data_IF_723704280614
#
_entry.id   IF_723704280614
#
_cell.length_a   1.000
_cell.length_b   1.000
_cell.length_c   1.000
_cell.angle_alpha   90.00
_cell.angle_beta   90.00
_cell.angle_gamma   90.00
#
_symmetry.space_group_name_H-M   'P 1'
#
loop_
_entity.id
_entity.type
_entity.pdbx_description
1 polymer ?
#
# COMPACT_ATOMS: atom_id res chain seq x y z
N UNK A 1 -8.23 100.99 -3.08
CA UNK A 1 -8.55 99.54 -2.50
C UNK A 1 -8.86 98.57 -3.18
N UNK A 2 -7.95 97.75 -4.00
CA UNK A 2 -8.87 96.84 -5.10
C UNK A 2 -7.82 95.84 -5.38
N UNK A 3 -6.86 95.21 -4.64
CA UNK A 3 -5.64 93.71 -5.15
C UNK A 3 -5.82 92.78 -4.11
N UNK A 4 -7.21 92.93 -3.21
CA UNK A 4 -7.73 91.40 -2.73
C UNK A 4 -8.72 91.13 -3.19
N UNK A 5 -9.06 90.83 -4.17
CA UNK A 5 -10.16 89.74 -4.92
C UNK A 5 -9.56 89.07 -6.16
N UNK A 6 -7.95 89.03 -6.61
CA UNK A 6 -7.63 88.04 -7.45
C UNK A 6 -6.66 86.57 -6.89
N UNK A 7 -6.49 86.56 -5.46
CA UNK A 7 -6.03 85.39 -4.57
C UNK A 7 -6.90 84.75 -4.43
N UNK A 8 -8.28 84.35 -4.23
CA UNK A 8 -9.26 83.42 -4.17
C UNK A 8 -9.95 82.80 -5.40
N UNK A 9 -9.53 83.54 -6.70
CA UNK A 9 -9.67 82.91 -7.62
C UNK A 9 -8.67 81.61 -8.36
N UNK A 10 -7.34 82.16 -8.06
CA UNK A 10 -6.20 81.44 -8.50
C UNK A 10 -6.14 80.13 -7.47
N UNK A 11 -6.35 80.47 -6.36
CA UNK A 11 -6.09 79.50 -5.17
C UNK A 11 -7.48 77.94 -5.17
N UNK A 12 -8.69 78.74 -5.66
CA UNK A 12 -9.67 77.46 -6.09
C UNK A 12 -9.34 76.83 -7.39
N UNK A 13 -8.96 77.32 -7.90
CA UNK A 13 -8.43 76.77 -9.22
C UNK A 13 -7.35 75.61 -9.10
N UNK A 14 -6.63 76.47 -8.39
CA UNK A 14 -5.11 75.27 -7.85
C UNK A 14 -5.83 74.17 -6.94
N UNK A 15 -6.42 74.07 -6.48
CA UNK A 15 -7.52 73.19 -5.24
C UNK A 15 -7.91 72.39 -6.36
N UNK A 16 -8.74 72.87 -7.05
CA UNK A 16 -9.27 71.62 -8.04
C UNK A 16 -8.69 70.50 -9.17
N UNK A 17 -7.54 71.97 -9.81
CA UNK A 17 -6.70 70.73 -10.66
C UNK A 17 -5.87 69.95 -9.94
N UNK A 18 -5.18 70.06 -8.43
CA UNK A 18 -4.63 69.01 -7.86
C UNK A 18 -5.28 68.09 -7.57
N UNK A 19 -6.73 68.87 -6.87
CA UNK A 19 -7.58 67.62 -6.27
C UNK A 19 -7.72 66.93 -7.37
N UNK A 20 -8.13 66.56 -8.59
CA UNK A 20 -8.31 66.25 -9.86
C UNK A 20 -7.23 65.34 -10.16
N UNK A 21 -5.98 65.75 -10.13
CA UNK A 21 -4.93 64.82 -10.35
C UNK A 21 -4.86 63.85 -9.10
N UNK A 22 -4.70 64.59 -8.02
CA UNK A 22 -5.04 63.59 -6.91
C UNK A 22 -5.75 62.28 -7.21
N UNK A 23 -7.45 62.23 -7.53
CA UNK A 23 -8.20 61.77 -7.88
C UNK A 23 -7.79 60.07 -8.89
N UNK A 24 -7.19 61.01 -10.03
CA UNK A 24 -6.98 60.39 -11.20
C UNK A 24 -5.18 59.44 -10.90
N UNK A 25 -4.73 59.73 -9.82
CA UNK A 25 -3.73 59.12 -9.59
C UNK A 25 -3.96 57.71 -8.43
N UNK A 26 -5.11 58.12 -7.82
CA UNK A 26 -5.77 57.41 -6.64
C UNK A 26 -6.58 56.00 -7.41
N UNK A 27 -7.57 56.85 -8.35
CA UNK A 27 -8.15 55.71 -9.54
C UNK A 27 -7.06 54.59 -10.21
N UNK A 28 -6.31 55.45 -10.42
CA UNK A 28 -4.87 54.26 -11.47
C UNK A 28 -4.14 53.44 -10.38
N UNK A 29 -4.40 53.64 -9.35
CA UNK A 29 -3.14 52.91 -8.25
C UNK A 29 -4.13 51.80 -7.93
N UNK A 30 -5.67 52.38 -7.62
CA UNK A 30 -6.43 51.42 -7.30
C UNK A 30 -7.00 50.35 -8.25
N UNK A 31 -6.77 50.70 -9.58
CA UNK A 31 -6.61 49.93 -10.76
C UNK A 31 -6.01 49.19 -10.49
N UNK A 32 -4.89 49.24 -10.68
CA UNK A 32 -3.05 48.77 -10.89
C UNK A 32 -3.52 47.81 -10.19
N UNK A 33 -3.58 48.32 -8.40
CA UNK A 33 -3.69 47.58 -7.33
C UNK A 33 -4.27 45.94 -7.41
N UNK A 34 -5.59 46.40 -8.01
CA UNK A 34 -6.78 45.38 -8.45
C UNK A 34 -6.49 44.09 -9.37
N UNK A 35 -5.27 44.96 -10.24
CA UNK A 35 -5.17 44.10 -11.57
C UNK A 35 -3.49 43.19 -11.42
N UNK A 36 -3.22 44.00 -10.19
CA UNK A 36 -1.73 42.75 -10.01
C UNK A 36 -2.14 41.86 -9.33
N UNK A 37 -2.89 42.13 -8.06
CA UNK A 37 -3.46 41.37 -7.15
C UNK A 37 -4.38 39.83 -7.90
N UNK A 38 -5.21 40.57 -9.00
CA UNK A 38 -5.57 39.42 -9.96
C UNK A 38 -4.58 38.68 -10.66
N UNK A 39 -3.12 39.10 -10.99
CA UNK A 39 -2.30 38.23 -11.95
C UNK A 39 -1.61 37.46 -11.08
N UNK A 40 -1.12 38.06 -9.83
CA UNK A 40 -0.55 37.35 -8.87
C UNK A 40 -1.34 35.91 -8.27
N UNK A 41 -2.45 36.00 -8.20
CA UNK A 41 -3.67 34.94 -7.63
C UNK A 41 -3.28 34.03 -8.85
N UNK A 42 -3.64 34.52 -9.86
CA UNK A 42 -4.09 33.40 -11.04
C UNK A 42 -2.39 32.91 -11.61
N UNK A 43 -1.43 33.63 -11.25
CA UNK A 43 -0.13 32.82 -11.56
C UNK A 43 0.57 31.82 -9.92
N UNK A 44 -0.29 32.53 -9.03
CA UNK A 44 -0.09 31.12 -7.82
C UNK A 44 -0.55 30.20 -8.11
N UNK A 45 -2.18 29.94 -8.52
CA UNK A 45 -3.36 28.93 -8.98
C UNK A 45 -2.59 27.86 -9.98
N UNK A 46 -2.32 28.45 -11.23
CA UNK A 46 -1.52 27.99 -12.19
C UNK A 46 -0.24 27.04 -11.78
N UNK A 47 0.54 28.02 -10.85
CA UNK A 47 1.85 26.89 -10.18
C UNK A 47 1.18 26.12 -9.70
N UNK A 48 0.01 25.97 -8.72
CA UNK A 48 -0.06 25.02 -7.80
C UNK A 48 -0.84 24.09 -8.85
N UNK A 49 -1.17 24.42 -10.01
CA UNK A 49 -1.97 23.25 -11.26
C UNK A 49 -1.15 22.83 -11.43
N UNK A 50 0.37 23.08 -12.31
CA UNK A 50 0.75 22.45 -12.84
C UNK A 50 1.57 21.66 -12.22
N UNK A 51 2.07 22.50 -10.50
CA UNK A 51 3.13 21.36 -9.50
C UNK A 51 2.14 20.05 -8.79
N UNK A 52 1.01 20.02 -8.84
CA UNK A 52 -0.09 19.34 -9.06
C UNK A 52 -0.13 18.19 -10.17
N UNK A 53 -0.11 18.41 -11.35
CA UNK A 53 -0.05 17.66 -12.56
C UNK A 53 0.63 16.89 -12.19
N UNK A 54 2.38 17.77 -12.97
CA UNK A 54 3.62 16.65 -12.27
C UNK A 54 3.73 16.28 -11.18
N UNK A 55 2.96 16.42 -9.89
CA UNK A 55 2.96 15.42 -8.63
C UNK A 55 2.19 14.00 -9.58
N UNK A 56 0.89 14.54 -10.03
CA UNK A 56 0.51 13.06 -10.60
C UNK A 56 0.69 12.31 -11.20
N UNK A 57 1.61 13.01 -12.47
CA UNK A 57 2.51 12.29 -13.49
C UNK A 57 3.56 11.34 -12.72
N UNK A 58 4.42 12.20 -11.79
CA UNK A 58 5.48 10.69 -10.82
C UNK A 58 4.86 9.88 -10.54
N UNK A 59 3.40 10.02 -9.85
CA UNK A 59 2.68 9.30 -8.94
C UNK A 59 2.83 8.07 -9.99
N UNK A 60 1.94 8.63 -10.95
CA UNK A 60 1.54 7.37 -11.90
C UNK A 60 2.45 6.77 -12.43
N UNK A 61 3.43 7.72 -13.04
CA UNK A 61 4.92 6.65 -13.21
C UNK A 61 5.65 5.68 -12.66
N UNK A 62 5.09 6.09 -11.30
CA UNK A 62 5.90 5.65 -10.36
C UNK A 62 5.49 3.91 -9.95
N UNK A 63 3.98 3.80 -10.01
CA UNK A 63 3.29 3.02 -9.07
C UNK A 63 3.47 2.13 -11.19
N UNK A 64 3.39 2.48 -12.19
CA UNK A 64 3.36 1.90 -13.51
C UNK A 64 4.89 1.07 -13.25
N UNK A 65 5.98 1.86 -13.04
CA UNK A 65 6.97 1.28 -12.97
C UNK A 65 7.23 0.09 -11.95
N UNK A 66 6.05 -0.01 -10.47
CA UNK A 66 6.28 -0.56 -9.65
C UNK A 66 5.85 -1.97 -9.84
N UNK A 67 4.62 -1.92 -11.01
CA UNK A 67 3.96 -3.15 -11.44
C UNK A 67 4.57 -3.57 -12.54
N UNK A 68 5.13 -3.23 -13.23
CA UNK A 68 6.21 -4.00 -14.44
C UNK A 68 7.15 -4.48 -13.99
N UNK A 69 7.41 -4.39 -12.52
CA UNK A 69 8.63 -4.90 -11.86
C UNK A 69 7.80 -5.98 -11.10
N UNK A 70 6.53 -5.86 -10.44
CA UNK A 70 6.08 -6.74 -9.90
C UNK A 70 5.54 -8.17 -11.41
N UNK A 71 5.21 -7.40 -12.56
CA UNK A 71 4.38 -8.46 -13.56
C UNK A 71 5.87 -9.48 -14.08
N UNK A 72 6.71 -9.13 -13.68
CA UNK A 72 8.42 -9.59 -14.41
C UNK A 72 7.96 -10.98 -13.35
N UNK A 73 8.25 -10.72 -11.74
CA UNK A 73 8.42 -11.55 -10.79
C UNK A 73 7.64 -12.55 -11.23
N UNK A 74 5.98 -12.61 -12.28
CA UNK A 74 5.22 -13.09 -12.09
C UNK A 74 5.72 -14.23 -13.43
N UNK A 75 6.43 -13.99 -14.18
CA UNK A 75 7.47 -14.50 -14.95
C UNK A 75 8.81 -15.25 -14.48
N UNK A 76 9.17 -15.32 -13.37
CA UNK A 76 10.77 -16.09 -12.97
C UNK A 76 10.26 -17.53 -12.56
N UNK A 77 10.84 -18.39 -13.58
CA UNK A 77 11.11 -19.79 -13.20
C UNK A 77 10.87 -20.31 -11.32
N UNK A 78 11.85 -19.46 -11.11
CA UNK A 78 12.02 -19.85 -9.48
C UNK A 78 10.67 -19.56 -8.94
N UNK A 79 10.44 -18.31 -8.74
CA UNK A 79 8.87 -17.66 -8.27
C UNK A 79 7.90 -18.88 -8.81
N UNK A 80 8.04 -19.58 -9.63
CA UNK A 80 6.80 -20.66 -10.07
C UNK A 80 6.76 -21.71 -9.83
N UNK A 81 8.45 -22.67 -9.64
CA UNK A 81 8.92 -23.83 -9.09
C UNK A 81 8.18 -23.30 -7.58
N UNK A 82 8.72 -22.54 -6.88
CA UNK A 82 8.26 -21.97 -5.47
C UNK A 82 7.07 -21.87 -5.58
N UNK A 83 6.35 -21.72 -6.14
CA UNK A 83 4.66 -21.90 -5.53
C UNK A 83 4.38 -22.82 -5.53
N UNK A 84 4.57 -23.88 -7.09
CA UNK A 84 4.33 -25.28 -7.21
C UNK A 84 4.60 -25.80 -6.21
N UNK A 85 5.85 -26.34 -5.61
CA UNK A 85 6.29 -26.90 -4.46
C UNK A 85 5.76 -26.92 -3.27
N UNK A 86 5.58 -25.40 -2.84
CA UNK A 86 5.08 -24.80 -1.83
C UNK A 86 3.47 -25.12 -1.92
N UNK A 87 2.61 -25.00 -2.35
CA UNK A 87 1.48 -25.39 -2.83
C UNK A 87 1.20 -27.07 -2.77
N UNK A 88 2.39 -27.56 -2.98
CA UNK A 88 2.05 -29.07 -3.00
C UNK A 88 2.28 -29.65 -1.80
N UNK A 89 3.39 -28.87 -1.28
CA UNK A 89 3.42 -29.21 -0.10
C UNK A 89 2.62 -28.85 0.84
N UNK A 90 1.58 -27.69 1.39
CA UNK A 90 0.37 -27.29 1.32
C UNK A 90 -0.18 -28.28 1.71
N UNK A 91 -0.77 -28.62 0.26
CA UNK A 91 -2.57 -29.28 -0.09
C UNK A 91 -2.41 -30.81 0.72
N UNK A 92 -0.76 -31.56 1.33
CA UNK A 92 -0.60 -32.57 1.75
C UNK A 92 -0.56 -32.22 3.50
N UNK A 93 -0.68 -31.34 4.02
CA UNK A 93 -1.09 -31.30 5.76
C UNK A 93 -2.31 -31.11 6.12
N UNK A 94 -2.81 -32.35 5.82
CA UNK A 94 -4.16 -32.94 6.71
C UNK A 94 -3.36 -33.43 8.32
N UNK A 95 -2.60 -33.09 8.79
CA UNK A 95 -2.43 -33.45 10.48
C UNK A 95 -3.28 -32.30 11.42
N UNK A 96 -4.45 -33.02 12.08
CA UNK A 96 -4.67 -32.01 13.07
C UNK A 96 -4.12 -31.50 13.70
N UNK A 97 -3.64 -29.88 14.29
CA UNK A 97 -3.07 -29.86 15.72
C UNK A 97 -3.98 -30.67 16.91
N UNK A 98 -2.79 -31.15 17.47
CA UNK A 98 -3.81 -31.41 19.30
C UNK A 98 -4.53 -29.60 19.95
N UNK A 99 -5.20 -30.44 20.84
CA UNK A 99 -5.80 -28.73 21.42
C UNK A 99 -4.67 -28.05 22.11
N UNK A 100 -3.78 -28.62 22.57
CA UNK A 100 -2.37 -27.45 23.58
C UNK A 100 -2.07 -27.09 22.45
N UNK A 101 -1.87 -26.97 20.82
CA UNK A 101 -1.48 -26.57 19.77
C UNK A 101 -2.35 -25.42 19.79
N UNK A 102 -3.47 -25.79 19.32
CA UNK A 102 -4.69 -25.06 18.99
C UNK A 102 -4.62 -24.01 19.91
N UNK A 103 -4.56 -24.50 21.43
CA UNK A 103 -4.76 -23.14 22.36
C UNK A 103 -3.54 -21.91 22.18
N UNK A 104 -2.29 -22.48 21.74
CA UNK A 104 -1.33 -21.81 21.17
C UNK A 104 -1.63 -21.12 20.09
N UNK A 105 -1.92 -21.49 19.16
CA UNK A 105 -2.17 -20.45 17.90
C UNK A 105 -2.99 -19.65 18.18
N UNK A 106 -4.25 -20.02 19.11
CA UNK A 106 -5.76 -18.87 19.34
C UNK A 106 -4.55 -18.13 20.03
N UNK A 107 -3.79 -18.27 21.39
CA UNK A 107 -3.32 -17.17 21.43
C UNK A 107 -1.93 -16.73 21.15
N UNK A 108 -1.45 -16.68 20.12
CA UNK A 108 -0.89 -16.13 19.26
C UNK A 108 -1.25 -14.89 18.59
N UNK A 109 -2.72 -14.69 18.72
CA UNK A 109 -3.37 -13.69 18.21
C UNK A 109 -3.95 -12.52 19.14
N UNK A 110 -3.32 -12.95 20.22
CA UNK A 110 -4.11 -11.94 21.31
C UNK A 110 -3.26 -10.29 20.98
N UNK A 111 -1.59 -10.53 20.94
CA UNK A 111 -0.89 -9.26 20.38
C UNK A 111 -1.04 -8.32 19.70
N UNK A 112 -1.78 -9.13 18.32
CA UNK A 112 -2.32 -8.60 17.13
C UNK A 112 -3.74 -8.31 17.28
N UNK A 113 -4.72 -8.41 18.03
CA UNK A 113 -5.70 -7.68 18.39
C UNK A 113 -5.97 -7.09 19.44
N UNK A 114 -5.19 -7.13 20.62
CA UNK A 114 -4.84 -6.19 21.75
C UNK A 114 -4.18 -4.38 20.99
N UNK A 115 -4.16 -4.45 19.87
CA UNK A 115 -3.60 -3.03 19.31
C UNK A 115 -4.87 -2.46 19.12
N UNK A 116 -6.48 -3.10 18.98
CA UNK A 116 -7.21 -2.16 19.16
C UNK A 116 -8.17 -1.36 20.28
N UNK A 117 -7.57 -2.39 21.18
CA UNK A 117 -7.75 -1.60 22.38
C UNK A 117 -7.13 0.24 22.77
N UNK A 118 -5.53 -0.27 22.46
CA UNK A 118 -4.83 1.41 22.26
C UNK A 118 -5.64 1.87 21.87
N UNK A 119 -6.56 1.91 20.72
CA UNK A 119 -7.30 2.98 19.65
C UNK A 119 -8.67 3.19 19.85
N UNK A 120 -9.36 2.31 21.13
CA UNK A 120 -10.12 2.17 21.13
C UNK A 120 -11.25 1.57 20.40
N UNK A 121 -10.68 0.73 19.41
CA UNK A 121 -11.43 0.30 18.71
C UNK A 121 -12.59 -0.90 18.77
N UNK A 122 -13.07 -1.46 18.41
CA UNK A 122 -13.91 -3.00 18.89
C UNK A 122 -13.11 -3.92 18.21
N UNK A 123 -12.44 -5.27 18.60
CA UNK A 123 -11.31 -5.86 18.36
C UNK A 123 -12.36 -6.87 17.78
N UNK A 124 -11.95 -7.54 16.55
CA UNK A 124 -12.27 -8.80 15.75
C UNK A 124 -12.56 -9.57 17.30
N UNK A 125 -13.41 -10.58 16.70
CA UNK A 125 -13.53 -11.80 17.34
C UNK A 125 -12.39 -12.61 17.21
N UNK A 126 -11.55 -13.72 17.73
CA UNK A 126 -10.21 -13.81 16.98
C UNK A 126 -10.31 -15.42 16.57
N UNK A 127 -11.50 -16.34 16.99
CA UNK A 127 -11.49 -17.49 16.22
C UNK A 127 -12.08 -17.10 15.12
N UNK A 128 -12.90 -16.13 14.38
CA UNK A 128 -13.42 -15.70 13.06
C UNK A 128 -11.80 -15.46 12.24
N UNK A 129 -10.82 -15.18 12.72
CA UNK A 129 -9.67 -14.91 12.63
C UNK A 129 -8.71 -16.60 12.11
N UNK A 130 -8.90 -17.09 12.57
CA UNK A 130 -7.80 -18.36 13.00
C UNK A 130 -8.73 -19.33 11.16
N UNK A 131 -7.98 -20.06 10.66
CA UNK A 131 -8.09 -20.75 9.52
C UNK A 131 -9.17 -21.83 10.13
N UNK A 132 -10.17 -21.57 9.16
CA UNK A 132 -10.91 -23.46 9.48
C UNK A 132 -10.42 -24.90 8.84
N UNK A 133 -9.45 -24.54 7.87
CA UNK A 133 -8.99 -25.77 7.09
C UNK A 133 -7.73 -26.03 7.86
N UNK A 134 -7.90 -27.29 7.58
CA UNK A 134 -6.28 -28.48 8.55
C UNK A 134 -4.73 -27.44 8.11
N UNK A 135 -4.43 -27.34 6.91
CA UNK A 135 -3.72 -26.84 6.36
C UNK A 135 -2.95 -25.55 6.57
N UNK A 136 -4.30 -24.47 6.78
CA UNK A 136 -3.99 -23.19 7.05
C UNK A 136 -3.72 -23.41 8.84
N UNK A 137 -4.56 -23.55 9.55
CA UNK A 137 -3.96 -23.95 11.01
C UNK A 137 -2.76 -24.55 11.18
N UNK A 138 -2.01 -25.86 10.40
CA UNK A 138 -0.90 -26.41 10.35
C UNK A 138 0.56 -25.29 10.17
N UNK A 139 0.02 -24.80 9.10
CA UNK A 139 1.07 -23.37 8.79
C UNK A 139 1.23 -22.69 9.81
N UNK A 140 -0.06 -22.45 10.01
CA UNK A 140 0.10 -21.10 11.31
C UNK A 140 0.80 -20.87 12.88
N UNK A 141 0.50 -22.52 13.10
CA UNK A 141 0.87 -23.13 14.53
C UNK A 141 2.41 -22.75 14.65
N UNK A 142 2.79 -23.73 13.21
CA UNK A 142 4.35 -24.54 12.85
C UNK A 142 5.13 -22.67 12.32
N UNK A 143 4.54 -22.63 12.12
CA UNK A 143 5.15 -20.54 11.07
C UNK A 143 5.14 -19.50 11.91
N UNK A 144 4.24 -19.37 13.14
CA UNK A 144 3.32 -17.89 13.73
C UNK A 144 3.80 -18.68 14.92
N UNK A 145 3.22 -19.19 15.41
CA UNK A 145 2.95 -19.40 17.28
C UNK A 145 3.91 -20.18 17.94
N UNK A 146 4.69 -21.24 17.26
CA UNK A 146 5.89 -22.27 17.43
C UNK A 146 7.16 -21.42 17.03
N UNK A 147 7.22 -20.75 16.27
CA UNK A 147 8.37 -19.78 15.60
C UNK A 147 8.92 -18.78 16.81
N UNK A 148 10.39 -19.00 17.36
CA UNK A 148 10.62 -18.66 17.93
C UNK A 148 11.65 -17.58 17.34
N UNK A 149 11.85 -17.38 16.57
CA UNK A 149 12.67 -16.46 15.41
C UNK A 149 12.01 -14.91 14.97
N UNK A 150 13.07 -13.90 15.71
CA UNK A 150 12.52 -12.74 15.55
C UNK A 150 13.51 -11.95 14.91
N UNK A 151 13.15 -11.02 13.47
CA UNK A 151 11.89 -11.11 12.96
C UNK A 151 11.51 -12.67 12.51
N UNK A 152 10.06 -12.98 12.82
CA UNK A 152 9.73 -14.54 12.49
C UNK A 152 9.78 -14.88 11.30
N UNK A 153 10.50 -13.65 10.22
CA UNK A 153 10.82 -13.68 8.71
C UNK A 153 12.40 -14.90 8.73
N UNK A 154 13.06 -15.02 9.42
CA UNK A 154 14.12 -15.55 9.67
C UNK A 154 14.30 -17.07 9.84
N UNK A 155 13.12 -17.35 10.26
CA UNK A 155 12.24 -18.98 10.21
C UNK A 155 12.53 -19.33 9.10
N UNK A 156 13.81 -20.63 8.91
CA UNK A 156 13.70 -20.95 7.51
C UNK A 156 13.05 -22.71 7.21
N UNK A 157 13.23 -23.53 8.25
CA UNK A 157 12.45 -24.68 8.58
C UNK A 157 11.71 -24.90 9.69
N UNK A 158 10.39 -25.50 9.83
CA UNK A 158 9.83 -25.24 11.40
C UNK A 158 10.54 -26.50 11.93
N UNK A 159 11.21 -27.73 11.22
CA UNK A 159 11.71 -28.67 12.04
C UNK A 159 10.15 -30.25 11.91
N UNK A 160 9.56 -29.70 11.32
CA UNK A 160 8.38 -30.85 11.52
C UNK A 160 8.43 -31.52 10.74
N UNK A 161 9.00 -31.77 9.56
CA UNK A 161 9.41 -32.75 8.79
C UNK A 161 8.77 -32.88 7.37
N UNK A 162 7.04 -32.15 7.09
CA UNK A 162 6.46 -32.04 6.00
C UNK A 162 7.53 -31.84 5.05
N UNK A 163 6.62 -32.02 3.89
CA UNK A 163 7.47 -32.06 2.98
C UNK A 163 7.28 -29.99 2.39
N UNK A 164 5.88 -29.56 2.91
CA UNK A 164 6.29 -27.79 2.77
C UNK A 164 7.54 -27.38 3.38
N UNK A 165 7.83 -27.81 4.84
CA UNK A 165 9.11 -27.28 5.44
C UNK A 165 10.01 -27.85 4.85
N UNK A 166 10.07 -28.56 3.72
CA UNK A 166 11.50 -28.71 2.86
C UNK A 166 10.86 -28.29 2.09
N UNK A 167 10.21 -27.65 1.35
CA UNK A 167 10.15 -26.61 0.24
C UNK A 167 10.17 -25.34 0.78
N UNK A 168 9.81 -24.92 1.82
CA UNK A 168 10.38 -23.55 2.34
C UNK A 168 11.55 -23.13 2.75
N UNK A 169 12.10 -24.46 3.05
CA UNK A 169 13.46 -24.81 3.54
C UNK A 169 14.34 -24.04 2.32
N UNK A 170 14.11 -24.43 0.87
CA UNK A 170 14.64 -24.31 0.12
C UNK A 170 14.06 -23.14 -1.09
N UNK A 171 13.04 -22.35 -0.69
CA UNK A 171 12.67 -21.34 -1.27
C UNK A 171 12.79 -19.97 -0.89
N UNK A 172 12.68 -20.23 0.84
CA UNK A 172 12.37 -19.18 1.77
C UNK A 172 13.20 -18.00 1.45
N UNK A 173 14.94 -18.47 1.37
CA UNK A 173 16.20 -17.75 1.06
C UNK A 173 15.92 -16.65 -0.01
N UNK A 174 15.39 -17.20 -1.12
CA UNK A 174 15.21 -16.59 -1.98
C UNK A 174 14.13 -15.98 -1.92
N UNK A 175 12.91 -16.12 -1.78
CA UNK A 175 11.54 -15.31 -1.78
C UNK A 175 12.31 -13.75 -0.81
N UNK A 176 12.68 -14.49 0.40
CA UNK A 176 13.01 -12.97 1.44
C UNK A 176 14.11 -12.10 1.05
N UNK A 177 15.29 -12.53 -0.12
CA UNK A 177 16.04 -11.43 -1.22
C UNK A 177 15.07 -10.89 -1.61
N UNK A 178 14.25 -11.35 -2.53
CA UNK A 178 13.57 -10.90 -3.56
C UNK A 178 12.67 -9.60 -2.64
N UNK A 179 11.92 -10.06 -1.45
CA UNK A 179 11.45 -9.18 -0.71
C UNK A 179 11.69 -7.86 -0.47
N UNK A 180 13.09 -8.05 0.14
CA UNK A 180 14.14 -7.67 0.73
C UNK A 180 14.34 -6.52 -0.67
N UNK A 181 14.54 -6.74 -1.88
CA UNK A 181 15.54 -6.49 -3.09
C UNK A 181 14.23 -4.82 -3.94
N UNK A 182 13.33 -5.19 -3.15
CA UNK A 182 11.68 -4.33 -3.77
C UNK A 182 11.28 -3.31 -2.71
N UNK A 183 12.08 -3.47 -1.05
CA UNK A 183 10.80 -3.11 0.05
C UNK A 183 10.04 -3.51 0.30
N UNK A 184 10.09 -4.04 -0.21
CA UNK A 184 8.21 -5.17 0.44
C UNK A 184 8.68 -5.17 1.67
N UNK A 185 7.51 -5.33 2.36
CA UNK A 185 7.20 -5.76 3.89
C UNK A 185 6.70 -7.48 4.05
N UNK A 186 6.31 -7.84 2.73
CA UNK A 186 6.13 -8.96 2.84
C UNK A 186 5.66 -9.55 0.61
N UNK A 187 6.30 -10.81 0.96
CA UNK A 187 5.81 -10.92 -0.38
C UNK A 187 4.63 -12.38 -0.16
N UNK A 188 3.51 -12.49 -0.84
CA UNK A 188 2.72 -13.68 -0.24
C UNK A 188 2.95 -14.77 -2.12
N UNK A 189 2.67 -16.02 -2.06
CA UNK A 189 2.06 -16.88 -2.79
C UNK A 189 0.91 -17.55 -2.42
N UNK A 190 -0.33 -16.73 -3.56
CA UNK A 190 -1.58 -17.51 -3.17
C UNK A 190 -1.64 -18.34 -4.16
N UNK A 191 -2.51 -20.07 -4.29
CA UNK A 191 -2.80 -20.87 -4.75
C UNK A 191 -3.97 -20.01 -5.61
N UNK A 192 -4.67 -20.01 -6.80
CA UNK A 192 -5.85 -19.91 -7.32
C UNK A 192 -6.88 -20.36 -7.43
N UNK A 193 -6.46 -21.95 -7.45
CA UNK A 193 -7.45 -23.06 -7.44
C UNK A 193 -8.11 -23.18 -6.14
N UNK A 194 -7.80 -23.32 -5.20
CA UNK A 194 -7.92 -22.96 -3.31
C UNK A 194 -8.32 -21.18 -3.10
N UNK A 195 -7.59 -20.28 -3.53
CA UNK A 195 -7.71 -19.13 -3.28
C UNK A 195 -6.53 -18.90 -1.66
N UNK A 196 -6.19 -20.20 -1.32
CA UNK A 196 -5.47 -19.67 -0.01
C UNK A 196 -4.02 -19.52 -0.57
N UNK A 197 -3.66 -18.31 0.64
CA UNK A 197 -2.35 -18.09 1.10
C UNK A 197 -1.10 -19.35 1.70
N UNK A 198 -0.82 -19.95 0.45
CA UNK A 198 0.19 -20.90 0.92
C UNK A 198 1.37 -20.69 0.76
N UNK A 199 2.01 -19.31 1.03
CA UNK A 199 3.22 -19.02 1.99
C UNK A 199 3.50 -17.76 1.90
N UNK A 200 3.92 -17.09 3.41
CA UNK A 200 4.59 -15.78 3.39
C UNK A 200 6.09 -15.35 3.90
N UNK A 201 6.54 -14.56 3.62
CA UNK A 201 7.85 -14.28 3.87
C UNK A 201 7.88 -13.67 5.39
N UNK A 202 6.72 -12.87 6.07
CA UNK A 202 6.50 -12.09 7.16
C UNK A 202 6.21 -13.50 8.34
N UNK A 203 5.57 -13.81 7.83
CA UNK A 203 5.02 -15.24 8.47
C UNK A 203 3.88 -14.53 9.40
N UNK A 204 2.98 -14.16 8.76
CA UNK A 204 1.63 -13.01 9.37
C UNK A 204 0.49 -14.19 9.32
N UNK A 205 -0.53 -13.85 9.64
CA UNK A 205 -1.82 -14.46 10.38
C UNK A 205 -2.74 -14.14 9.19
N UNK A 206 -1.98 -13.65 8.17
CA UNK A 206 -2.85 -14.42 6.25
C UNK A 206 -2.13 -15.26 5.67
N UNK A 207 -1.26 -15.92 6.05
CA UNK A 207 -0.58 -17.11 5.90
C UNK A 207 -1.63 -18.25 6.37
N UNK A 208 -2.05 -19.35 5.40
CA UNK A 208 -3.09 -20.33 5.03
C UNK A 208 -4.38 -19.90 5.31
N UNK A 209 -4.78 -18.73 4.87
CA UNK A 209 -6.27 -18.13 4.69
C UNK A 209 -6.59 -18.03 3.23
N UNK A 210 -8.21 -18.32 3.10
CA UNK A 210 -8.44 -17.85 1.82
C UNK A 210 -8.92 -16.11 1.48
N UNK A 211 -8.17 -15.61 0.63
CA UNK A 211 -8.33 -14.27 0.37
C UNK A 211 -9.42 -13.66 -0.68
N UNK A 212 -10.65 -15.13 -0.55
CA UNK A 212 -11.84 -14.34 -1.77
C UNK A 212 -12.73 -14.78 -0.32
N UNK A 213 -12.99 -15.54 0.68
CA UNK A 213 -13.78 -16.10 1.77
C UNK A 213 -13.44 -16.02 3.25
N UNK A 214 -12.23 -16.12 3.36
CA UNK A 214 -11.65 -15.99 4.49
C UNK A 214 -11.47 -14.14 5.35
N UNK A 215 -11.15 -14.29 6.30
CA UNK A 215 -11.23 -12.92 7.58
C UNK A 215 -10.58 -11.73 6.90
N UNK A 216 -9.99 -11.81 5.77
CA UNK A 216 -8.94 -10.85 4.35
C UNK A 216 -10.27 -10.53 3.58
N UNK A 217 -10.82 -11.07 3.18
CA UNK A 217 -11.16 -10.75 1.73
C UNK A 217 -12.12 -9.15 1.61
N UNK A 218 -12.56 -8.70 2.83
CA UNK A 218 -12.81 -7.81 2.83
C UNK A 218 -11.72 -6.36 2.38
N UNK A 219 -10.20 -6.93 2.67
CA UNK A 219 -9.58 -5.89 2.67
C UNK A 219 -8.25 -5.48 1.13
N UNK A 220 -7.52 -4.95 1.22
CA UNK A 220 -6.59 -5.13 -0.09
C UNK A 220 -6.50 -6.21 -0.85
N UNK A 221 -5.79 -6.82 -0.05
CA UNK A 221 -5.55 -8.50 -0.56
C UNK A 221 -6.43 -9.74 -1.07
N UNK A 222 -7.83 -9.02 -0.78
CA UNK A 222 -9.12 -9.60 -1.63
C UNK A 222 -9.18 -9.18 -3.19
N UNK A 223 -9.42 -7.52 -2.30
CA UNK A 223 -9.34 -6.42 -3.73
C UNK A 223 -8.39 -6.69 -4.91
N UNK A 224 -7.02 -6.55 -4.51
CA UNK A 224 -6.20 -6.95 -6.08
C UNK A 224 -6.01 -8.76 -6.29
N UNK A 225 -6.78 -9.32 -5.38
CA UNK A 225 -6.64 -10.87 -6.09
C UNK A 225 -8.12 -10.91 -7.37
N UNK A 226 -8.83 -10.17 -6.67
CA UNK A 226 -10.14 -10.35 -7.64
C UNK A 226 -9.71 -9.58 -8.57
N UNK A 227 -9.01 -7.86 -8.51
CA UNK A 227 -8.70 -7.26 -9.95
C UNK A 227 -7.75 -8.25 -10.94
N UNK A 228 -6.45 -9.01 -10.31
CA UNK A 228 -6.13 -9.61 -11.01
C UNK A 228 -6.78 -10.68 -12.07
N UNK A 229 -7.56 -11.48 -11.72
CA UNK A 229 -8.55 -12.29 -12.31
C UNK A 229 -9.50 -11.72 -13.25
N UNK A 230 -9.55 -10.33 -13.71
CA UNK A 230 -9.69 -9.70 -15.36
C UNK A 230 -9.17 -9.02 -15.84
N UNK A 231 -7.90 -9.08 -15.74
CA UNK A 231 -7.12 -8.26 -16.15
C UNK A 231 -6.34 -9.53 -17.03
N UNK A 232 -4.93 -8.81 -17.63
CA UNK A 232 -4.20 -10.06 -18.68
C UNK A 232 -2.84 -10.56 -17.75
N UNK A 233 -2.89 -11.58 -17.95
CA UNK A 233 -2.08 -12.21 -17.21
C UNK A 233 -0.47 -11.83 -16.89
N UNK A 234 -0.04 -11.10 -18.22
CA UNK A 234 0.83 -10.28 -18.18
C UNK A 234 0.98 -8.96 -18.00
N UNK A 235 -0.18 -8.68 -16.87
CA UNK A 235 -0.18 -7.82 -16.58
C UNK A 235 0.16 -7.62 -14.66
N UNK A 236 0.19 -6.66 -13.86
CA UNK A 236 0.56 -6.80 -12.40
C UNK A 236 -1.25 -5.86 -12.50
N UNK A 237 -1.88 -6.07 -10.91
CA UNK A 237 -3.21 -5.69 -10.12
C UNK A 237 -2.12 -4.88 -9.05
N UNK A 238 -2.75 -3.60 -8.75
CA UNK A 238 -2.79 -2.95 -7.48
C UNK A 238 -4.27 -2.41 -7.17
N UNK A 239 -4.07 -2.78 -5.65
CA UNK A 239 -5.45 -2.07 -4.64
C UNK A 239 -5.11 -1.14 -4.02
N UNK A 240 -6.04 -0.24 -3.70
CA UNK A 240 -5.98 0.72 -2.88
C UNK A 240 -4.90 0.44 -1.57
N UNK A 241 -5.16 1.46 -1.12
CA UNK A 241 -4.03 1.51 0.76
C UNK A 241 -5.13 1.37 1.79
N UNK A 242 -4.90 -0.05 2.28
CA UNK A 242 -5.78 0.15 3.33
C UNK A 242 -4.98 -0.51 4.66
N UNK A 243 -5.76 -0.35 6.02
CA UNK A 243 -5.09 -0.60 7.58
C UNK A 243 -5.61 -1.93 7.13
N UNK A 244 -4.45 -2.60 7.22
CA UNK A 244 -4.40 -4.23 6.90
C UNK A 244 -4.10 -4.90 8.01
N UNK A 245 -5.04 -5.97 9.35
CA UNK A 245 -4.54 -6.42 10.20
C UNK A 245 -3.35 -6.88 10.19
N UNK A 246 -2.98 -7.90 9.30
CA UNK A 246 -1.95 -8.73 9.77
C UNK A 246 -0.39 -7.77 9.64
N UNK A 247 -0.53 -6.54 9.17
CA UNK A 247 0.44 -5.73 8.88
C UNK A 247 0.71 -4.83 10.21
N UNK A 248 0.39 -5.42 11.29
CA UNK A 248 -0.10 -4.17 12.56
C UNK A 248 -0.84 -3.05 12.19
N UNK A 249 -1.79 -3.23 11.58
CA UNK A 249 -3.03 -2.26 11.11
C UNK A 249 -2.03 -1.01 10.61
N UNK A 250 -1.05 -1.23 9.77
CA UNK A 250 -0.49 -0.70 9.02
C UNK A 250 -1.43 -0.06 7.65
N UNK A 251 -1.38 1.15 7.02
CA UNK A 251 -1.37 1.23 5.81
C UNK A 251 -0.76 0.70 4.55
N UNK A 252 -1.19 0.11 4.20
CA UNK A 252 -0.03 -0.96 2.94
C UNK A 252 -0.87 -0.94 1.38
N UNK A 253 -0.10 -0.67 0.45
CA UNK A 253 -0.59 -1.43 -1.23
C UNK A 253 -0.13 -3.13 -1.25
N UNK A 254 -1.00 -3.12 -1.70
CA UNK A 254 -1.06 -4.91 -2.18
C UNK A 254 -0.50 -4.75 -4.23
N UNK A 255 0.22 -5.07 -4.65
CA UNK A 255 0.59 -5.29 -5.88
C UNK A 255 0.54 -6.72 -6.48
N UNK A 256 -0.26 -7.34 -7.58
CA UNK A 256 -0.16 -8.50 -7.72
C UNK A 256 0.02 -9.01 -9.26
N UNK A 257 0.45 -10.14 -9.48
CA UNK A 257 0.93 -10.74 -10.65
C UNK A 257 0.65 -11.80 -10.63
N UNK A 258 -0.08 -12.54 -11.58
CA UNK A 258 -0.50 -13.93 -12.12
C UNK A 258 1.10 -14.49 -12.03
N UNK A 259 1.30 -15.75 -11.42
CA UNK A 259 2.51 -16.57 -11.36
C UNK A 259 2.28 -17.74 -13.00
N UNK A 260 3.22 -17.87 -13.86
CA UNK A 260 3.22 -18.85 -14.21
C UNK A 260 4.46 -20.04 -14.80
N UNK A 261 4.10 -20.78 -14.74
CA UNK A 261 4.71 -21.95 -15.67
C UNK A 261 4.53 -21.85 -16.98
N UNK A 262 5.47 -21.84 -17.96
CA UNK A 262 5.04 -22.15 -19.88
C UNK A 262 3.97 -21.26 -19.83
N UNK A 263 2.88 -22.22 -20.41
CA UNK A 263 1.80 -21.64 -20.40
C UNK A 263 0.99 -21.59 -19.87
N UNK A 264 1.14 -22.21 -18.55
CA UNK A 264 0.27 -22.25 -17.28
C UNK A 264 0.12 -21.38 -16.41
N UNK A 265 -1.04 -20.73 -15.94
CA UNK A 265 -1.33 -20.08 -14.58
C UNK A 265 -1.03 -20.82 -13.29
N UNK A 266 0.08 -20.95 -12.33
CA UNK A 266 0.15 -21.73 -11.17
C UNK A 266 -0.21 -20.83 -10.06
N UNK A 267 -1.24 -19.49 -10.34
CA UNK A 267 -1.51 -18.99 -8.97
C UNK A 267 -0.99 -17.52 -9.07
N UNK A 268 -0.81 -16.80 -7.95
CA UNK A 268 -0.58 -15.02 -8.10
C UNK A 268 0.57 -15.22 -6.89
N UNK A 269 1.67 -13.90 -7.25
CA UNK A 269 2.00 -13.66 -6.37
C UNK A 269 1.86 -12.12 -5.98
N UNK A 270 1.69 -11.89 -4.55
CA UNK A 270 0.93 -10.89 -3.85
C UNK A 270 2.23 -9.90 -3.35
N UNK A 271 2.91 -8.84 -3.49
CA UNK A 271 3.92 -7.73 -2.91
C UNK A 271 2.73 -6.92 -1.69
N UNK A 272 3.18 -6.75 -0.68
CA UNK A 272 2.97 -6.02 -0.12
C UNK A 272 3.97 -4.66 0.88
N UNK A 273 3.56 -3.70 0.07
CA UNK A 273 3.96 -2.47 0.60
C UNK A 273 3.52 -1.21 1.69
N UNK A 274 4.55 -0.97 2.40
CA UNK A 274 3.67 0.14 3.56
C UNK A 274 3.78 1.41 2.44
N UNK A 275 3.13 2.32 2.88
CA UNK A 275 2.70 3.73 2.36
C UNK A 275 3.88 4.44 2.57
N UNK A 276 4.88 4.89 3.72
CA UNK A 276 5.60 5.57 3.94
C UNK A 276 6.89 4.80 2.74
N UNK A 277 7.08 3.88 2.34
CA UNK A 277 8.04 3.79 1.29
C UNK A 277 7.51 3.71 -0.24
N UNK A 278 6.66 4.12 -0.30
CA UNK A 278 5.62 4.58 -1.67
C UNK A 278 5.96 5.90 -1.47
N UNK A 279 5.65 6.50 -0.45
CA UNK A 279 6.01 8.03 -0.33
C UNK A 279 7.69 8.36 -0.64
N UNK A 280 8.62 7.81 0.06
CA UNK A 280 9.87 8.00 -0.20
C UNK A 280 10.27 7.50 -1.71
N UNK A 281 9.82 6.52 -2.65
CA UNK A 281 9.80 6.32 -3.78
C UNK A 281 9.55 7.92 -4.55
N UNK A 282 8.40 8.64 -4.26
CA UNK A 282 7.86 9.71 -4.76
C UNK A 282 8.24 10.63 -4.64
N UNK A 283 9.00 10.74 -3.11
CA UNK A 283 9.50 12.03 -2.72
C UNK A 283 11.36 12.28 -3.09
N UNK A 284 11.32 10.95 -3.36
CA UNK A 284 12.89 10.69 -3.22
C UNK A 284 13.63 11.36 -5.14
N UNK A 285 13.39 13.05 -4.85
CA UNK A 285 14.12 13.89 -5.95
C UNK A 285 13.99 15.16 -5.17
#
# INVERSE_FOLDING_TARGET
MSVLRGRSLRSRLTRTLVGLGLVSVILLAIVNLAVVYGLLDRGAKDQLESLRDLRADTVEQTIDSVLDRVSVMGTDPAVGAALADLGDGYVQLDTELDAAQLEALVASYLPVTDRYDAVNAPRPVTDDLVPTDTAGRYVQYHYIADNTDEPRADLVDAGDGSAYSAAHAEYHPFLSRLATSIGATDILLVDLDTTDVVYSVSKRIDLGTDVLTGPYAGTGLGAVIQKLQTIAVDQAAIADTTFYLPDSSAPVVFAATAVRSNAEVLGALVVVLQTERLTDIVTAR
#
